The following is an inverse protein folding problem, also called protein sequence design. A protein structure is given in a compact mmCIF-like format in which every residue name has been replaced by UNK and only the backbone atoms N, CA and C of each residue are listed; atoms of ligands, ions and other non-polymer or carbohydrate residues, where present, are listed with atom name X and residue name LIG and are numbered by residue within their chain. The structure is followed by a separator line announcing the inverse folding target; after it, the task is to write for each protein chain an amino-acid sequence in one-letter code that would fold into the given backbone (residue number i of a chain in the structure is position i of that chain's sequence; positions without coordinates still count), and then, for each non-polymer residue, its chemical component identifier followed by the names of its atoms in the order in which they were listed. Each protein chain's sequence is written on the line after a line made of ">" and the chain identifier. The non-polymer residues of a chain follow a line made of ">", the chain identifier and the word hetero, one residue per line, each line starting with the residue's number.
data_IF_217610529720
#
_entry.id   IF_217610529720
#
_cell.length_a   1.000
_cell.length_b   1.000
_cell.length_c   1.000
_cell.angle_alpha   90.00
_cell.angle_beta   90.00
_cell.angle_gamma   90.00
#
_symmetry.space_group_name_H-M   'P 1'
#
loop_
_entity.id
_entity.type
_entity.pdbx_description
1 polymer ?
#
# COMPACT_ATOMS: atom_id res chain seq x y z
N UNK A 1 -7.04 -2.19 8.27
CA UNK A 1 -5.89 -0.93 8.42
C UNK A 1 -4.79 -1.59 9.47
N UNK A 2 -5.26 -1.70 10.77
CA UNK A 2 -4.32 -1.82 11.83
C UNK A 2 -3.07 -2.64 11.32
N UNK A 3 -3.26 -3.51 10.90
CA UNK A 3 -2.38 -4.37 9.12
C UNK A 3 -1.46 -3.77 8.48
N UNK A 4 -1.39 -2.49 7.73
CA UNK A 4 -1.32 -1.59 7.19
C UNK A 4 0.05 -0.72 8.27
N UNK A 5 -0.35 -0.47 8.88
CA UNK A 5 0.21 -0.04 10.47
C UNK A 5 1.23 -0.46 10.95
N UNK A 6 0.81 -1.37 11.23
CA UNK A 6 2.38 -2.52 11.83
C UNK A 6 3.15 -3.34 11.15
N UNK A 7 3.15 -3.18 9.58
CA UNK A 7 3.81 -3.59 8.81
C UNK A 7 3.34 -5.15 8.01
N UNK A 8 2.71 -5.40 9.86
CA UNK A 8 1.99 -7.11 9.46
C UNK A 8 0.74 -6.95 8.45
N UNK A 9 1.10 -6.84 7.22
CA UNK A 9 0.36 -6.61 5.15
C UNK A 9 0.48 -8.00 4.91
N UNK A 10 -0.44 -8.49 4.59
CA UNK A 10 -0.30 -9.82 3.58
C UNK A 10 0.39 -8.81 1.94
N UNK A 11 1.44 -8.23 2.33
CA UNK A 11 2.27 -7.86 1.27
C UNK A 11 3.64 -9.13 1.08
N UNK A 12 3.84 -9.21 -0.73
CA UNK A 12 4.50 -10.48 -0.31
C UNK A 12 5.91 -10.58 0.00
N UNK A 13 6.50 -9.03 0.56
CA UNK A 13 7.72 -8.87 1.49
C UNK A 13 7.51 -9.72 2.95
N UNK A 14 6.59 -9.57 3.43
CA UNK A 14 6.00 -9.73 4.87
C UNK A 14 5.46 -11.14 4.69
N UNK A 15 4.62 -11.41 3.87
CA UNK A 15 4.48 -12.70 3.55
C UNK A 15 5.48 -14.07 3.57
N UNK A 16 6.84 -13.61 2.28
CA UNK A 16 8.07 -14.66 1.96
C UNK A 16 8.60 -14.05 3.51
N UNK A 17 8.82 -13.77 4.30
CA UNK A 17 9.21 -13.91 5.49
C UNK A 17 8.49 -14.96 6.41
N UNK A 18 7.33 -15.08 6.47
CA UNK A 18 6.52 -16.03 7.28
C UNK A 18 6.58 -17.10 6.05
N UNK A 19 7.22 -17.37 4.98
CA UNK A 19 6.95 -18.72 4.25
C UNK A 19 5.34 -18.94 3.51
N UNK A 20 4.62 -18.19 3.78
CA UNK A 20 3.30 -18.17 3.18
C UNK A 20 3.40 -18.34 1.65
N UNK A 21 4.69 -17.34 0.89
CA UNK A 21 4.30 -16.91 -0.17
C UNK A 21 5.68 -17.01 -1.06
N UNK A 22 5.48 -18.16 -2.16
CA UNK A 22 7.56 -18.82 -2.69
C UNK A 22 8.04 -17.09 -3.35
N UNK A 23 7.72 -15.61 -3.50
CA UNK A 23 8.53 -14.24 -4.17
C UNK A 23 7.91 -13.61 -3.03
N UNK A 24 9.17 -12.72 -3.09
CA UNK A 24 8.55 -11.42 -1.82
C UNK A 24 8.36 -10.41 -3.36
N UNK A 25 8.48 -10.65 -4.93
CA UNK A 25 8.82 -9.91 -5.66
C UNK A 25 6.78 -9.33 -6.08
N UNK A 26 6.62 -8.24 -6.22
CA UNK A 26 5.48 -8.12 -7.16
C UNK A 26 5.44 -8.60 -8.68
N UNK A 27 4.25 -9.16 -8.90
CA UNK A 27 4.57 -9.27 -10.10
C UNK A 27 4.58 -8.43 -11.59
N UNK A 28 4.06 -7.19 -11.28
CA UNK A 28 4.45 -5.82 -11.82
C UNK A 28 5.18 -5.55 -12.18
N UNK A 29 6.02 -5.60 -10.84
CA UNK A 29 7.54 -4.81 -11.03
C UNK A 29 8.88 -4.95 -10.76
N UNK A 30 8.83 -6.63 -10.59
CA UNK A 30 9.60 -7.62 -10.84
C UNK A 30 10.73 -7.46 -8.95
N UNK A 31 10.52 -6.48 -8.03
CA UNK A 31 11.03 -5.62 -7.07
C UNK A 31 9.95 -6.16 -5.43
N UNK A 32 10.60 -6.29 -4.31
CA UNK A 32 9.63 -7.06 -3.58
C UNK A 32 8.68 -5.79 -3.32
N UNK A 33 7.67 -6.34 -2.61
CA UNK A 33 6.10 -5.62 -2.61
C UNK A 33 6.32 -5.46 -0.91
N UNK A 34 6.66 -4.16 -0.68
CA UNK A 34 6.88 -4.05 0.95
C UNK A 34 4.94 -2.65 0.92
N UNK A 35 5.57 -2.52 1.74
CA UNK A 35 4.20 -1.23 2.18
C UNK A 35 4.53 -0.15 1.31
N UNK A 36 5.74 0.15 1.54
CA UNK A 36 6.20 1.71 0.44
C UNK A 36 6.10 1.34 -0.98
N UNK A 37 6.79 0.47 -1.25
CA UNK A 37 6.53 -0.26 -2.96
C UNK A 37 5.03 -0.17 -2.98
N UNK A 38 4.17 -0.49 -2.11
CA UNK A 38 2.73 -1.30 -2.45
C UNK A 38 1.90 0.27 -2.80
N UNK A 39 2.44 1.35 -1.54
CA UNK A 39 1.25 2.95 -1.62
C UNK A 39 1.74 3.93 -2.53
N UNK A 40 3.48 3.46 -2.63
CA UNK A 40 4.19 4.77 -3.34
C UNK A 40 5.16 4.69 -4.43
N UNK A 41 5.02 3.49 -4.86
CA UNK A 41 6.33 2.76 -5.83
C UNK A 41 5.61 1.70 -7.20
N UNK A 42 4.21 1.46 -6.36
CA UNK A 42 3.96 0.60 -7.54
C UNK A 42 3.49 0.64 -8.61
N UNK A 43 3.66 0.23 -10.22
CA UNK A 43 3.08 0.71 -11.12
C UNK A 43 2.09 0.23 -11.34
N UNK A 44 1.54 -1.14 -10.87
CA UNK A 44 0.29 -1.70 -10.79
C UNK A 44 -1.09 -0.48 -10.44
N UNK A 45 -0.74 0.15 -9.59
CA UNK A 45 -1.39 1.20 -8.22
C UNK A 45 -1.51 2.05 -9.14
N UNK A 46 -1.04 2.84 -10.08
CA UNK A 46 -0.57 4.30 -10.44
C UNK A 46 -2.15 4.98 -10.90
N UNK A 47 -2.94 4.00 -11.11
CA UNK A 47 -4.52 4.93 -11.51
C UNK A 47 -4.62 5.23 -10.00
N UNK A 48 -5.14 3.74 -9.13
CA UNK A 48 -5.59 3.77 -7.48
C UNK A 48 -4.70 5.29 -6.72
N UNK A 49 -3.63 5.09 -6.94
CA UNK A 49 -2.39 6.29 -6.64
C UNK A 49 -3.11 7.88 -6.64
N UNK A 50 -3.04 8.08 -8.10
CA UNK A 50 -3.45 9.08 -8.68
C UNK A 50 -5.22 9.39 -7.80
N UNK A 51 -5.55 8.69 -8.06
CA UNK A 51 -7.08 8.69 -7.49
C UNK A 51 -7.05 9.16 -5.75
N UNK A 52 -6.08 8.78 -4.93
CA UNK A 52 -5.37 8.93 -3.70
C UNK A 52 -5.32 10.10 -3.58
N UNK A 53 -4.17 11.04 -4.73
CA UNK A 53 -3.39 11.78 -4.41
C UNK A 53 -4.65 12.99 -4.67
N UNK A 54 -5.38 12.77 -5.22
CA UNK A 54 -6.52 13.83 -5.67
C UNK A 54 -7.49 13.71 -4.84
N UNK A 55 -8.25 12.68 -4.14
CA UNK A 55 -8.78 12.99 -2.98
C UNK A 55 -8.16 13.16 -1.54
N UNK A 56 -6.48 12.89 -1.34
CA UNK A 56 -6.14 13.54 -0.53
C UNK A 56 -5.64 15.08 -0.33
N UNK A 57 -5.54 15.62 -1.55
CA UNK A 57 -4.79 16.64 -2.24
C UNK A 57 -2.88 16.74 -1.17
N UNK A 58 -2.41 15.14 -1.36
CA UNK A 58 -1.34 15.32 -0.93
C UNK A 58 -0.18 15.10 -2.13
N UNK A 59 0.77 16.05 -2.29
CA UNK A 59 1.70 16.29 -3.25
C UNK A 59 2.81 15.22 -3.18
N UNK A 60 3.01 15.16 -2.14
CA UNK A 60 3.90 14.02 -1.86
C UNK A 60 3.55 13.05 -0.64
N UNK A 61 3.22 11.74 -1.24
CA UNK A 61 2.67 10.53 -0.26
C UNK A 61 3.72 9.97 0.36
N UNK A 62 3.40 10.38 1.62
CA UNK A 62 4.56 9.86 2.53
C UNK A 62 3.46 8.65 3.27
N UNK A 63 3.97 7.47 3.76
CA UNK A 63 3.52 6.20 4.14
C UNK A 63 3.00 6.84 5.94
N UNK A 64 3.46 7.77 6.65
CA UNK A 64 3.42 8.11 7.30
C UNK A 64 2.14 9.38 7.40
N UNK A 65 2.00 10.01 6.86
CA UNK A 65 0.70 11.03 6.77
C UNK A 65 -0.68 9.76 6.13
N UNK A 66 -0.49 8.72 5.10
CA UNK A 66 -1.39 8.08 4.65
C UNK A 66 -1.56 6.89 6.09
N UNK A 67 -0.75 6.65 6.95
CA UNK A 67 -1.04 5.57 7.86
C UNK A 67 -1.41 6.02 8.96
N UNK A 68 -1.63 7.40 9.27
CA UNK A 68 -1.54 7.92 10.86
C UNK A 68 -3.33 7.77 10.82
N UNK A 69 -3.31 7.45 12.38
CA UNK A 69 -5.13 6.87 12.83
C UNK A 69 -5.80 8.16 12.59
N UNK A 70 -5.56 8.95 12.77
CA UNK A 70 -6.34 10.30 13.07
C UNK A 70 -6.35 11.25 11.76
N UNK A 71 -5.71 10.83 10.49
CA UNK A 71 -6.05 11.65 9.10
C UNK A 71 -7.36 11.75 8.59
N UNK A 72 -7.11 12.75 8.24
CA UNK A 72 -8.33 12.69 7.14
C UNK A 72 -8.63 12.06 6.02
N UNK A 73 -6.72 11.44 5.90
CA UNK A 73 -6.73 10.20 4.72
C UNK A 73 -6.69 9.26 5.22
N UNK A 74 -7.55 8.73 6.13
CA UNK A 74 -8.12 7.28 6.38
C UNK A 74 -8.73 6.40 5.16
N UNK A 75 -9.75 7.42 5.47
CA UNK A 75 -10.79 7.35 4.20
C UNK A 75 -10.02 7.20 3.01
N UNK A 76 -9.38 7.75 2.58
CA UNK A 76 -8.89 7.69 1.11
C UNK A 76 -7.92 6.55 0.90
N UNK A 77 -6.96 6.20 2.13
CA UNK A 77 -6.09 5.04 2.11
C UNK A 77 -7.03 3.76 2.31
N UNK A 78 -8.11 3.76 3.10
CA UNK A 78 -9.15 2.22 2.49
C UNK A 78 -9.48 2.48 1.72
N UNK A 79 -9.97 3.52 0.66
CA UNK A 79 -10.32 3.24 -1.06
C UNK A 79 -9.34 3.04 -1.55
N UNK A 80 -8.25 3.63 -1.71
CA UNK A 80 -6.93 2.54 -2.10
C UNK A 80 -7.26 1.15 -2.14
N UNK A 81 -7.01 0.39 -0.50
CA UNK A 81 -6.62 -0.45 -0.53
C UNK A 81 -8.20 -1.18 -0.88
N UNK A 82 -9.34 -1.01 -0.70
CA UNK A 82 -10.40 -1.35 -1.58
C UNK A 82 -10.14 -1.77 -3.40
N UNK A 83 -9.48 -1.15 -3.61
CA UNK A 83 -9.59 -0.70 -5.15
C UNK A 83 -8.78 -1.59 -5.45
N UNK A 84 -7.52 -1.92 -4.43
CA UNK A 84 -6.48 -2.84 -5.19
C UNK A 84 -6.82 -4.31 -5.03
N UNK A 85 -7.98 -4.71 -4.17
CA UNK A 85 -8.37 -6.33 -3.98
C UNK A 85 -7.18 -6.93 -3.18
N UNK A 86 -6.43 -6.29 -2.53
CA UNK A 86 -5.63 -6.88 -2.12
C UNK A 86 -6.22 -7.56 -0.84
N UNK A 87 -6.69 -7.09 0.00
CA UNK A 87 -7.39 -7.87 1.42
C UNK A 87 -8.70 -7.87 1.02
#
# INVERSE_FOLDING_TARGET
>A
LTQLRTSHVGLNAHLFRTKTVESPNCSACGVPETVTHYLIACAKYNTQRQHLRRRTRIGNLQIRSLLASHSKHLHATLAYVKATKRF
#
